data_IF_152404347972
#
_entry.id   IF_152404347972
#
_cell.length_a   1.000
_cell.length_b   1.000
_cell.length_c   1.000
_cell.angle_alpha   90.00
_cell.angle_beta   90.00
_cell.angle_gamma   90.00
#
_symmetry.space_group_name_H-M   'P 1'
#
loop_
_entity.id
_entity.type
_entity.pdbx_description
1 polymer ?
#
# COMPACT_ATOMS: atom_id res chain seq x y z
N UNK A 1 32.20 50.70 54.43
CA UNK A 1 32.83 51.83 53.42
C UNK A 1 33.80 51.20 53.87
N UNK A 2 34.51 50.17 52.97
CA UNK A 2 36.08 49.65 52.88
C UNK A 2 36.00 49.91 51.38
N UNK A 3 36.57 50.13 50.13
CA UNK A 3 36.96 50.02 48.81
C UNK A 3 39.01 49.97 48.79
N UNK A 4 38.75 48.74 47.96
CA UNK A 4 39.88 48.27 47.88
C UNK A 4 39.99 48.41 46.12
N UNK A 5 41.58 49.07 45.90
CA UNK A 5 42.01 49.11 44.39
C UNK A 5 42.43 47.93 44.01
N UNK A 6 41.58 48.15 42.60
CA UNK A 6 42.35 46.79 41.62
C UNK A 6 43.98 47.82 41.10
N UNK A 7 44.90 46.40 41.70
CA UNK A 7 46.12 47.21 40.21
C UNK A 7 46.38 46.16 39.38
N UNK A 8 46.43 46.71 37.95
CA UNK A 8 47.10 46.01 37.18
C UNK A 8 48.20 47.62 36.16
N UNK A 9 48.97 47.63 36.40
CA UNK A 9 49.94 48.17 35.85
C UNK A 9 50.76 46.95 35.04
N UNK A 10 50.75 48.16 33.88
CA UNK A 10 51.39 48.16 32.54
C UNK A 10 52.72 46.55 32.39
N UNK A 11 52.79 45.99 30.84
CA UNK A 11 53.51 45.47 30.05
C UNK A 11 53.34 45.67 28.64
N UNK A 12 53.67 46.80 28.20
CA UNK A 12 53.77 47.34 26.92
C UNK A 12 54.82 46.27 26.75
N UNK A 13 54.36 45.51 25.23
CA UNK A 13 55.47 44.85 24.62
C UNK A 13 55.78 45.35 23.31
N UNK A 14 56.48 46.46 22.84
CA UNK A 14 57.41 46.73 21.80
C UNK A 14 57.57 45.52 21.35
N UNK A 15 57.09 44.77 19.91
CA UNK A 15 58.02 43.99 19.02
C UNK A 15 58.31 45.08 17.40
N UNK A 16 59.63 45.81 17.45
CA UNK A 16 60.14 46.27 16.81
C UNK A 16 60.89 45.00 15.88
N UNK A 17 60.45 45.11 14.41
CA UNK A 17 61.01 44.45 13.12
C UNK A 17 61.43 45.57 12.92
N UNK A 18 62.32 45.50 12.22
CA UNK A 18 62.87 46.28 10.76
C UNK A 18 62.78 45.82 9.60
N UNK A 19 62.43 46.18 9.09
CA UNK A 19 62.17 45.90 6.96
C UNK A 19 61.95 46.76 6.52
N UNK A 20 63.37 46.82 5.72
CA UNK A 20 63.44 48.52 5.11
C UNK A 20 62.92 48.73 3.88
N UNK A 21 62.84 49.88 3.57
CA UNK A 21 61.95 50.65 2.70
C UNK A 21 61.79 49.39 0.92
N UNK A 22 60.70 49.55 0.49
CA UNK A 22 60.71 49.43 -1.12
C UNK A 22 59.08 50.34 -1.15
N UNK A 23 59.18 51.57 -1.54
CA UNK A 23 58.26 52.14 -2.30
C UNK A 23 57.66 51.93 -3.28
N UNK A 24 56.32 51.29 -3.31
CA UNK A 24 55.50 51.08 -4.29
C UNK A 24 54.01 51.54 -4.07
N UNK A 25 53.61 52.68 -5.11
CA UNK A 25 52.09 53.05 -5.14
C UNK A 25 51.51 51.95 -5.66
N UNK A 26 50.29 51.34 -4.70
CA UNK A 26 49.22 50.98 -4.72
C UNK A 26 48.11 51.55 -3.77
N UNK A 27 46.97 52.53 -4.95
CA UNK A 27 45.60 52.69 -4.69
C UNK A 27 45.08 51.77 -4.04
N UNK A 28 45.17 51.00 -2.70
CA UNK A 28 44.31 50.09 -1.85
C UNK A 28 43.54 50.73 -0.65
N UNK A 29 42.12 50.48 -0.60
CA UNK A 29 41.22 50.80 -0.26
C UNK A 29 41.25 50.91 1.36
N UNK A 30 41.35 52.37 2.43
CA UNK A 30 40.94 52.13 3.79
C UNK A 30 40.19 51.33 4.09
N UNK A 31 40.50 50.35 4.73
CA UNK A 31 39.31 49.11 5.06
C UNK A 31 40.13 48.64 6.63
N UNK A 32 40.90 49.35 7.89
CA UNK A 32 40.98 48.77 8.83
C UNK A 32 41.06 50.13 9.58
N UNK A 33 39.51 49.37 10.59
CA UNK A 33 39.57 49.83 11.87
C UNK A 33 37.91 49.58 11.65
N UNK A 34 37.43 48.43 11.42
CA UNK A 34 36.11 48.38 11.64
C UNK A 34 35.23 47.26 12.73
N UNK A 35 36.22 47.43 13.72
CA UNK A 35 35.82 46.82 15.47
C UNK A 35 36.49 47.44 16.18
N UNK A 36 37.30 48.75 16.17
CA UNK A 36 38.13 49.17 17.10
C UNK A 36 37.27 49.78 17.57
N UNK A 37 36.96 49.88 19.34
CA UNK A 37 36.14 50.92 20.32
C UNK A 37 34.59 50.28 19.99
N UNK A 38 34.04 49.33 19.60
CA UNK A 38 32.68 48.98 19.42
C UNK A 38 32.67 47.83 20.33
N UNK A 39 31.40 48.10 20.96
CA UNK A 39 30.99 46.93 21.76
C UNK A 39 30.53 45.61 20.74
N UNK A 40 31.16 44.50 21.25
CA UNK A 40 30.74 43.23 20.96
C UNK A 40 29.43 43.00 20.56
N UNK A 41 28.76 42.50 19.08
CA UNK A 41 27.19 42.25 19.02
C UNK A 41 26.73 41.15 19.99
N UNK A 42 25.82 40.89 20.38
CA UNK A 42 24.90 40.10 21.55
C UNK A 42 25.41 38.66 20.52
N UNK A 43 25.19 37.56 21.06
CA UNK A 43 25.28 36.57 20.72
C UNK A 43 23.78 36.24 20.47
N UNK A 44 23.29 35.59 19.26
CA UNK A 44 22.15 35.04 18.78
C UNK A 44 22.20 33.63 18.30
N UNK A 45 20.76 33.32 17.74
CA UNK A 45 20.62 31.52 17.62
C UNK A 45 21.25 30.81 18.89
N UNK A 46 20.75 31.07 19.90
CA UNK A 46 20.92 29.73 20.59
C UNK A 46 20.24 28.67 20.14
N UNK A 47 21.41 27.04 20.25
CA UNK A 47 20.42 26.00 20.61
C UNK A 47 21.22 25.26 21.29
N UNK A 48 20.82 24.61 22.79
CA UNK A 48 18.86 24.66 22.14
C UNK A 48 18.18 25.87 22.77
N UNK A 49 17.09 26.09 21.15
CA UNK A 49 16.15 27.56 21.62
C UNK A 49 15.47 27.67 22.99
N UNK A 50 15.84 29.07 22.92
CA UNK A 50 15.37 29.37 24.00
C UNK A 50 13.82 28.94 24.72
N UNK A 51 13.41 28.78 26.10
CA UNK A 51 12.39 28.33 26.38
C UNK A 51 12.08 26.64 25.98
N UNK A 52 12.79 26.05 25.44
CA UNK A 52 12.67 24.90 24.94
C UNK A 52 12.48 23.99 25.86
N UNK A 53 12.01 22.48 25.71
CA UNK A 53 11.40 21.64 26.85
C UNK A 53 12.21 20.75 26.06
N UNK A 54 12.27 19.51 27.11
CA UNK A 54 12.21 18.05 26.31
C UNK A 54 13.79 17.90 25.59
N UNK A 55 14.44 18.21 26.33
CA UNK A 55 16.02 18.59 25.81
C UNK A 55 17.04 17.54 26.28
N UNK A 56 17.38 16.63 25.69
CA UNK A 56 18.47 15.43 25.95
C UNK A 56 19.39 15.56 27.34
N UNK A 57 19.50 15.28 27.72
CA UNK A 57 20.59 15.37 29.36
C UNK A 57 22.41 15.29 28.66
N UNK A 58 22.38 14.93 27.68
CA UNK A 58 23.60 14.74 26.81
C UNK A 58 24.21 16.24 25.68
N UNK A 59 22.83 17.43 25.77
CA UNK A 59 22.84 17.85 24.68
C UNK A 59 24.26 19.12 24.86
N UNK A 60 24.20 19.60 23.44
CA UNK A 60 25.75 20.36 23.18
C UNK A 60 24.95 21.85 22.94
N UNK A 61 25.47 22.80 23.72
CA UNK A 61 25.16 24.34 23.72
C UNK A 61 25.67 25.18 22.55
N UNK A 62 25.06 25.81 21.24
CA UNK A 62 25.27 26.54 20.29
C UNK A 62 25.06 27.63 20.27
N UNK A 63 25.73 28.60 20.10
CA UNK A 63 25.52 29.67 19.79
C UNK A 63 25.84 30.52 18.31
N UNK A 64 25.52 32.28 17.86
CA UNK A 64 26.20 32.80 16.77
C UNK A 64 26.77 34.14 17.45
N UNK A 65 28.52 34.11 17.43
CA UNK A 65 28.91 35.25 18.00
C UNK A 65 28.27 36.35 16.86
N UNK A 66 28.51 37.53 17.02
CA UNK A 66 28.68 38.67 15.75
C UNK A 66 29.63 39.05 15.30
N UNK A 67 29.92 39.49 14.55
CA UNK A 67 31.36 40.13 13.96
C UNK A 67 31.70 41.12 14.67
N UNK A 68 33.34 41.27 14.68
CA UNK A 68 34.11 41.76 15.66
C UNK A 68 34.13 41.59 17.15
N UNK A 69 33.23 40.19 17.17
CA UNK A 69 33.31 39.39 18.65
C UNK A 69 35.21 38.69 18.54
N UNK A 70 36.01 39.12 19.49
CA UNK A 70 36.92 38.42 19.83
C UNK A 70 37.09 37.15 20.59
N UNK A 71 36.04 37.87 21.82
CA UNK A 71 36.43 36.15 22.67
C UNK A 71 34.73 36.29 23.31
N UNK A 72 34.30 35.06 23.86
CA UNK A 72 32.86 34.85 24.89
C UNK A 72 33.25 33.95 25.74
N UNK A 73 32.57 34.40 27.01
CA UNK A 73 32.22 33.87 28.26
C UNK A 73 30.87 33.20 28.40
N UNK A 74 31.10 32.07 28.57
CA UNK A 74 29.83 31.58 28.68
C UNK A 74 29.34 31.50 30.48
N UNK A 75 28.13 31.52 31.00
CA UNK A 75 27.42 31.35 32.30
C UNK A 75 26.49 30.27 31.91
N UNK A 76 26.91 29.28 32.75
CA UNK A 76 25.84 28.08 32.80
C UNK A 76 25.35 27.78 33.99
N UNK A 77 24.23 27.32 34.19
CA UNK A 77 23.42 26.80 36.22
C UNK A 77 22.43 26.26 36.03
N UNK A 78 21.63 26.43 37.00
CA UNK A 78 19.94 26.03 37.08
C UNK A 78 19.26 27.53 37.98
N UNK A 79 20.19 28.32 38.14
CA UNK A 79 19.62 29.89 38.81
C UNK A 79 18.82 30.42 37.75
N UNK A 80 18.06 31.22 37.53
CA UNK A 80 17.74 32.43 36.63
C UNK A 80 18.52 33.56 36.94
N UNK A 81 19.62 33.86 38.07
CA UNK A 81 20.92 34.97 38.34
C UNK A 81 21.56 34.26 38.08
N UNK A 82 21.87 34.48 36.90
CA UNK A 82 23.54 33.82 36.24
C UNK A 82 24.77 34.41 36.95
N UNK A 83 25.03 34.08 38.16
CA UNK A 83 26.24 34.83 38.78
C UNK A 83 27.22 34.10 38.78
N UNK A 84 28.56 34.66 39.22
CA UNK A 84 30.23 34.06 39.67
C UNK A 84 30.10 32.38 39.72
N UNK A 85 29.04 31.47 40.49
CA UNK A 85 29.09 30.09 40.53
C UNK A 85 28.70 29.80 39.09
N UNK A 86 27.97 30.26 38.17
CA UNK A 86 27.20 29.50 37.15
C UNK A 86 28.79 30.05 35.90
N UNK A 87 30.02 30.79 36.10
CA UNK A 87 31.03 31.29 35.37
C UNK A 87 31.64 29.74 34.87
N UNK A 88 31.76 29.72 33.25
CA UNK A 88 32.39 28.12 32.54
C UNK A 88 33.77 28.49 31.95
N UNK A 89 34.12 30.09 31.96
CA UNK A 89 35.14 30.50 31.87
C UNK A 89 35.31 30.66 30.07
N UNK A 90 35.89 31.43 29.57
CA UNK A 90 35.96 31.53 28.15
C UNK A 90 35.76 30.48 27.24
N UNK A 91 34.64 30.54 26.46
CA UNK A 91 34.43 29.44 25.75
C UNK A 91 34.24 29.82 24.16
N UNK A 92 34.08 28.66 23.43
CA UNK A 92 33.79 28.86 21.73
C UNK A 92 32.76 27.66 21.69
N UNK A 93 31.86 28.22 20.39
CA UNK A 93 30.56 27.67 20.13
C UNK A 93 31.27 26.35 19.15
N UNK A 94 30.80 25.10 19.55
CA UNK A 94 30.07 24.30 19.94
C UNK A 94 30.47 24.26 21.76
N UNK A 95 29.72 24.22 22.76
CA UNK A 95 30.36 23.89 23.76
C UNK A 95 28.99 23.10 24.80
N UNK A 96 29.87 21.39 25.00
CA UNK A 96 28.93 20.63 25.56
C UNK A 96 29.57 20.60 27.17
N UNK A 97 28.44 20.08 28.24
CA UNK A 97 28.61 20.28 29.46
C UNK A 97 29.66 19.25 30.12
N UNK A 98 30.28 19.30 30.87
CA UNK A 98 31.38 18.14 31.21
C UNK A 98 30.57 17.16 31.73
N UNK A 99 29.32 17.34 32.58
CA UNK A 99 28.66 16.32 33.18
C UNK A 99 27.34 15.98 32.38
N UNK A 100 26.61 15.18 32.54
CA UNK A 100 25.20 14.92 32.22
C UNK A 100 24.44 15.71 33.05
N UNK A 101 23.75 16.45 32.08
CA UNK A 101 23.02 16.84 33.03
C UNK A 101 21.50 16.42 33.65
N UNK A 102 21.36 17.24 35.13
CA UNK A 102 20.05 16.39 35.48
C UNK A 102 18.82 15.99 34.73
N UNK A 103 18.11 15.59 34.66
CA UNK A 103 16.84 15.10 33.88
C UNK A 103 15.55 16.21 34.25
N UNK A 104 14.60 16.42 33.82
CA UNK A 104 13.75 17.48 34.30
C UNK A 104 14.12 18.46 35.26
N UNK A 105 14.83 19.33 34.91
CA UNK A 105 15.90 19.93 35.28
C UNK A 105 15.86 20.85 34.06
N UNK A 106 15.38 23.01 34.76
CA UNK A 106 15.40 23.43 33.84
C UNK A 106 17.22 23.88 34.21
N UNK A 107 18.09 24.70 33.31
CA UNK A 107 19.21 25.24 32.70
C UNK A 107 18.95 26.87 32.49
N UNK A 108 19.32 27.60 33.16
CA UNK A 108 19.62 28.89 32.24
C UNK A 108 20.86 29.00 31.92
N UNK A 109 21.53 29.75 30.87
CA UNK A 109 22.60 30.42 30.62
C UNK A 109 22.97 31.26 29.71
N UNK A 110 24.17 32.11 29.29
CA UNK A 110 24.41 32.91 28.82
C UNK A 110 25.49 33.38 28.54
N UNK A 111 26.07 34.33 27.15
CA UNK A 111 26.88 34.73 26.17
C UNK A 111 27.35 36.41 26.94
N UNK A 112 28.33 36.49 27.65
CA UNK A 112 29.37 37.61 27.70
C UNK A 112 29.91 37.78 26.36
N UNK A 113 29.97 38.54 25.47
CA UNK A 113 30.45 38.96 24.42
C UNK A 113 31.94 40.20 24.63
N UNK A 114 33.20 39.59 24.15
CA UNK A 114 33.88 40.68 24.15
C UNK A 114 34.43 41.35 23.06
N UNK A 115 34.98 42.21 22.60
CA UNK A 115 35.80 42.87 21.71
C UNK A 115 37.30 43.77 22.37
N UNK A 116 38.59 43.51 21.49
CA UNK A 116 39.76 44.16 21.73
C UNK A 116 39.48 45.40 22.60
N UNK A 117 38.98 46.34 21.91
CA UNK A 117 38.61 47.19 22.73
C UNK A 117 37.46 48.23 23.38
N UNK A 118 36.18 47.31 23.48
CA UNK A 118 34.84 47.91 23.03
C UNK A 118 34.48 47.46 24.74
N UNK A 119 33.28 47.63 25.02
CA UNK A 119 32.79 47.57 26.21
C UNK A 119 32.48 46.00 26.40
N UNK A 120 32.45 44.85 27.79
CA UNK A 120 31.33 43.90 27.71
C UNK A 120 29.96 44.13 27.24
N UNK A 121 29.14 43.23 26.45
CA UNK A 121 28.07 42.61 25.80
C UNK A 121 27.43 41.67 26.49
N UNK A 122 26.46 41.50 27.60
CA UNK A 122 25.71 41.09 28.01
C UNK A 122 24.79 40.63 27.37
N UNK A 123 24.88 39.01 26.82
CA UNK A 123 23.58 38.49 26.19
C UNK A 123 22.37 38.30 26.83
N UNK A 124 21.32 37.94 26.07
CA UNK A 124 19.84 37.83 26.88
C UNK A 124 20.38 36.20 27.97
N UNK A 125 19.49 35.81 28.58
CA UNK A 125 19.87 34.94 29.40
C UNK A 125 19.04 34.01 28.68
N UNK A 126 18.95 32.77 28.07
CA UNK A 126 18.55 31.92 27.61
C UNK A 126 18.28 30.77 28.47
N UNK A 127 16.92 29.60 28.30
CA UNK A 127 16.55 28.55 29.24
C UNK A 127 16.42 27.39 28.37
N UNK A 128 16.86 26.24 28.50
CA UNK A 128 16.18 24.62 28.35
C UNK A 128 15.33 24.08 29.56
N UNK A 129 14.17 23.39 29.35
CA UNK A 129 14.47 22.29 30.12
C UNK A 129 14.81 20.73 29.96
N UNK A 130 15.64 19.87 30.35
CA UNK A 130 15.81 18.95 30.27
C UNK A 130 14.96 17.54 30.16
N UNK A 131 14.88 17.01 29.44
CA UNK A 131 13.93 15.79 29.48
C UNK A 131 13.90 15.01 30.78
N UNK A 132 12.62 14.10 31.10
CA UNK A 132 13.03 12.80 32.33
C UNK A 132 14.24 11.81 31.98
N UNK A 133 14.30 10.88 32.76
CA UNK A 133 14.64 9.79 32.08
C UNK A 133 13.67 8.86 30.75
N UNK A 134 14.33 7.83 30.26
CA UNK A 134 13.61 7.21 29.36
C UNK A 134 14.08 5.71 29.85
N UNK A 135 13.06 5.11 29.85
CA UNK A 135 12.86 3.96 30.34
C UNK A 135 12.13 2.52 29.39
N UNK A 136 12.60 1.72 29.40
CA UNK A 136 11.98 0.54 28.79
C UNK A 136 10.66 0.89 28.79
N UNK A 137 9.87 0.62 27.62
CA UNK A 137 8.07 0.69 27.73
C UNK A 137 7.82 -0.78 27.47
N UNK A 138 7.26 -1.37 27.75
CA UNK A 138 6.54 -2.80 26.55
C UNK A 138 5.17 -2.25 26.70
N UNK A 139 4.47 -2.65 25.75
CA UNK A 139 3.37 -2.45 25.17
C UNK A 139 2.89 -3.40 24.01
N UNK A 140 1.02 -3.56 23.76
CA UNK A 140 0.85 -5.11 22.55
C UNK A 140 -0.15 -4.04 21.78
N UNK A 141 0.15 -4.32 20.33
CA UNK A 141 -0.37 -3.57 19.15
C UNK A 141 -1.05 -5.11 18.37
N UNK A 142 -2.47 -5.34 18.31
CA UNK A 142 -2.57 -6.25 17.73
C UNK A 142 -2.19 -7.54 17.66
N UNK A 143 -2.31 -7.98 19.59
CA UNK A 143 -1.28 -9.27 19.87
C UNK A 143 0.27 -9.02 19.83
N UNK A 144 0.79 -7.83 18.89
CA UNK A 144 2.39 -8.04 18.80
C UNK A 144 2.64 -7.29 20.02
N UNK A 145 3.66 -7.97 20.74
CA UNK A 145 4.05 -7.07 22.19
C UNK A 145 5.64 -6.61 21.36
N UNK A 146 6.02 -5.07 21.88
CA UNK A 146 7.07 -4.27 21.36
C UNK A 146 7.41 -3.50 22.63
N UNK A 147 8.79 -3.33 22.59
CA UNK A 147 9.19 -2.13 23.95
C UNK A 147 9.96 -1.33 23.43
N UNK A 148 9.98 -0.12 23.68
CA UNK A 148 10.69 1.02 23.20
C UNK A 148 11.20 1.89 24.82
N UNK A 149 11.66 2.99 24.24
CA UNK A 149 12.83 3.39 25.40
C UNK A 149 11.94 4.92 25.31
N UNK A 150 11.13 5.13 26.11
CA UNK A 150 10.63 6.71 26.33
C UNK A 150 10.14 6.82 27.54
N UNK A 151 9.98 8.14 27.83
CA UNK A 151 9.41 8.73 28.82
C UNK A 151 8.58 8.12 29.90
N UNK A 152 8.45 7.69 31.09
CA UNK A 152 6.98 7.11 31.65
C UNK A 152 5.63 7.66 31.44
N UNK A 153 5.54 9.10 30.96
CA UNK A 153 4.65 9.47 30.57
C UNK A 153 3.92 9.41 29.07
N UNK A 154 5.06 9.39 28.40
CA UNK A 154 4.65 8.99 26.82
C UNK A 154 4.27 7.15 27.09
N UNK A 155 5.08 6.61 28.00
CA UNK A 155 4.82 4.73 27.82
C UNK A 155 3.10 5.02 28.61
N UNK A 156 2.59 5.48 29.45
CA UNK A 156 1.48 5.71 30.21
C UNK A 156 0.30 6.20 28.76
N UNK A 157 0.69 6.74 28.07
CA UNK A 157 0.09 7.21 26.66
C UNK A 157 -0.30 5.90 25.80
N UNK A 158 0.31 5.00 25.74
CA UNK A 158 0.67 4.09 24.75
C UNK A 158 -0.62 3.07 25.72
N UNK A 159 -1.63 2.23 24.48
CA UNK A 159 -2.13 0.97 25.04
C UNK A 159 -1.50 -0.17 25.43
N UNK A 160 -2.51 -0.64 26.59
CA UNK A 160 -1.87 -1.44 27.01
C UNK A 160 -0.53 -2.06 27.35
N UNK A 161 -0.10 -0.71 28.00
CA UNK A 161 1.32 -0.62 28.34
C UNK A 161 1.82 -0.59 29.66
N UNK A 162 2.96 -0.79 29.65
CA UNK A 162 3.85 -0.85 31.40
C UNK A 162 4.76 -0.21 31.11
N UNK A 163 5.17 0.79 31.77
CA UNK A 163 6.53 1.21 32.21
C UNK A 163 7.78 0.40 32.93
N UNK A 164 8.81 0.61 32.27
CA UNK A 164 9.15 -1.05 33.48
C UNK A 164 10.27 -0.18 34.40
N UNK A 165 10.78 0.88 34.59
CA UNK A 165 10.99 2.41 34.78
C UNK A 165 12.55 2.66 33.91
N UNK A 166 12.61 3.77 34.91
CA UNK A 166 13.61 4.68 34.70
C UNK A 166 15.50 3.98 34.92
N UNK A 167 15.87 4.43 33.50
CA UNK A 167 17.24 3.98 32.39
C UNK A 167 17.33 2.13 32.44
N UNK A 168 15.68 1.60 32.34
CA UNK A 168 15.44 0.69 31.79
C UNK A 168 16.32 0.48 30.51
N UNK A 169 16.47 -0.55 29.48
CA UNK A 169 16.61 -0.99 27.93
C UNK A 169 15.97 -2.08 27.59
N UNK A 170 15.55 -2.01 26.18
CA UNK A 170 14.45 -2.80 25.54
C UNK A 170 15.49 -4.42 25.59
N UNK A 171 17.03 -4.64 25.03
CA UNK A 171 17.36 -5.51 25.29
C UNK A 171 17.31 -6.43 26.24
N UNK A 172 17.79 -5.77 27.68
CA UNK A 172 17.34 -6.28 29.06
C UNK A 172 16.16 -6.67 30.03
N UNK A 173 15.31 -6.06 28.79
CA UNK A 173 13.37 -6.43 29.30
C UNK A 173 13.30 -7.52 28.51
N UNK A 174 12.80 -8.63 29.11
CA UNK A 174 12.05 -9.34 28.51
C UNK A 174 10.25 -9.00 28.75
N UNK A 175 9.99 -8.39 27.51
CA UNK A 175 7.99 -7.99 27.39
C UNK A 175 7.64 -9.42 26.78
N UNK A 176 7.09 -10.07 28.09
CA UNK A 176 6.38 -11.15 27.82
C UNK A 176 4.70 -10.75 27.48
N UNK A 177 4.19 -11.44 27.10
CA UNK A 177 2.33 -11.18 26.41
C UNK A 177 1.92 -11.64 27.65
N UNK A 178 0.99 -10.41 28.25
CA UNK A 178 0.40 -10.31 29.74
C UNK A 178 -0.41 -11.67 30.24
N UNK A 179 0.01 -12.99 30.77
CA UNK A 179 -0.56 -13.86 30.78
C UNK A 179 -2.36 -13.73 31.63
N UNK A 180 -2.88 -14.74 31.52
CA UNK A 180 -4.21 -14.58 31.82
C UNK A 180 -4.46 -15.98 32.39
N UNK A 181 -5.42 -15.84 33.34
CA UNK A 181 -5.79 -17.26 33.76
C UNK A 181 -7.07 -17.83 32.69
N UNK A 182 -6.17 -18.64 32.59
CA UNK A 182 -6.54 -20.15 31.50
C UNK A 182 -7.33 -21.13 32.36
N UNK A 183 -8.86 -21.67 32.12
CA UNK A 183 -9.82 -22.85 32.60
C UNK A 183 -9.74 -23.35 31.83
N UNK A 184 -8.99 -24.93 32.07
CA UNK A 184 -8.50 -26.18 31.29
C UNK A 184 -9.45 -27.17 32.16
N UNK A 185 -10.50 -28.02 31.64
CA UNK A 185 -10.87 -29.02 32.37
C UNK A 185 -11.07 -28.70 34.06
N UNK A 186 -11.27 -27.14 34.66
CA UNK A 186 -11.86 -26.75 36.27
C UNK A 186 -10.26 -26.41 37.01
N UNK A 187 -9.27 -26.82 36.20
CA UNK A 187 -7.96 -26.29 36.80
C UNK A 187 -7.60 -24.82 36.20
N UNK A 188 -6.75 -24.03 36.92
CA UNK A 188 -6.98 -22.80 36.65
C UNK A 188 -5.49 -22.61 36.45
N UNK A 189 -4.74 -22.18 35.36
CA UNK A 189 -2.99 -22.22 34.76
C UNK A 189 -3.32 -20.67 33.94
N UNK A 190 -2.08 -19.76 34.26
CA UNK A 190 -1.33 -18.46 33.79
C UNK A 190 -0.86 -18.58 32.48
N UNK A 191 -1.31 -18.57 31.43
CA UNK A 191 -1.14 -18.52 29.95
C UNK A 191 -1.38 -17.33 29.09
N UNK A 192 -0.83 -17.22 28.15
CA UNK A 192 -1.19 -16.50 27.18
C UNK A 192 -2.59 -16.77 26.51
N UNK A 193 -3.24 -15.50 25.90
CA UNK A 193 -4.64 -16.35 25.05
C UNK A 193 -4.47 -17.22 23.46
N UNK A 194 -3.43 -16.80 23.19
CA UNK A 194 -3.27 -17.60 22.27
C UNK A 194 -2.77 -19.32 22.79
N UNK A 195 -2.35 -19.40 23.51
CA UNK A 195 -1.94 -21.26 24.43
C UNK A 195 -2.91 -21.41 25.49
N UNK A 196 -3.79 -20.01 25.75
CA UNK A 196 -5.34 -21.21 26.29
C UNK A 196 -5.92 -21.54 25.52
N UNK A 197 -6.13 -21.02 24.32
CA UNK A 197 -7.26 -21.43 22.56
C UNK A 197 -6.56 -22.69 22.15
N UNK A 198 -5.25 -22.20 22.31
CA UNK A 198 -4.93 -24.30 21.95
C UNK A 198 -4.65 -25.35 22.87
N UNK A 199 -4.79 -24.83 24.09
CA UNK A 199 -5.24 -25.65 24.86
C UNK A 199 -6.83 -26.04 25.31
N UNK A 200 -7.43 -25.66 24.38
CA UNK A 200 -8.75 -25.36 24.25
C UNK A 200 -9.57 -24.95 25.80
N UNK A 201 -8.91 -24.10 26.64
CA UNK A 201 -9.35 -23.73 27.82
C UNK A 201 -10.19 -22.23 27.72
N UNK A 202 -11.05 -22.00 28.50
CA UNK A 202 -11.61 -20.57 28.37
C UNK A 202 -10.69 -19.71 29.16
N UNK A 203 -10.54 -18.92 28.31
CA UNK A 203 -9.43 -17.43 29.01
C UNK A 203 -10.07 -16.07 29.32
N UNK A 204 -9.87 -15.97 30.81
CA UNK A 204 -10.33 -14.91 31.60
C UNK A 204 -9.68 -12.92 31.37
N UNK A 205 -8.58 -12.99 30.38
CA UNK A 205 -8.08 -11.84 30.44
C UNK A 205 -6.75 -11.53 30.92
N UNK A 206 -6.11 -10.82 29.98
CA UNK A 206 -4.61 -10.52 30.36
C UNK A 206 -4.64 -10.02 31.52
N UNK A 207 -3.38 -9.98 32.36
CA UNK A 207 -3.06 -10.06 34.18
C UNK A 207 -4.18 -10.03 34.70
N UNK A 208 -4.82 -11.53 34.21
CA UNK A 208 -6.18 -11.90 35.26
C UNK A 208 -5.22 -13.20 36.16
N UNK A 209 -5.52 -13.26 37.64
CA UNK A 209 -4.59 -14.51 37.98
C UNK A 209 -5.62 -15.35 38.65
N UNK A 210 -4.95 -16.37 38.61
CA UNK A 210 -5.50 -18.44 39.03
C UNK A 210 -5.78 -17.56 40.86
N UNK A 211 -7.28 -17.49 40.36
CA UNK A 211 -8.09 -17.34 42.04
C UNK A 211 -9.07 -18.25 42.48
N UNK A 212 -9.23 -19.01 43.44
CA UNK A 212 -9.93 -19.87 44.06
C UNK A 212 -11.39 -19.71 43.11
N UNK A 213 -11.83 -20.99 42.42
CA UNK A 213 -13.58 -21.04 42.09
C UNK A 213 -13.64 -20.24 40.55
N UNK A 214 -12.54 -19.50 40.28
CA UNK A 214 -12.07 -18.80 39.00
C UNK A 214 -13.24 -19.45 37.76
N UNK A 215 -12.81 -20.99 37.73
CA UNK A 215 -13.18 -21.69 36.51
C UNK A 215 -14.42 -22.38 36.71
N UNK A 216 -15.34 -21.90 38.14
CA UNK A 216 -16.39 -22.36 38.31
C UNK A 216 -17.85 -21.23 38.09
N UNK A 217 -17.51 -20.34 37.05
CA UNK A 217 -18.08 -18.83 36.44
C UNK A 217 -18.44 -18.74 35.30
N UNK A 218 -18.82 -18.55 34.31
CA UNK A 218 -18.48 -18.57 33.18
C UNK A 218 -18.06 -16.47 33.22
N UNK A 219 -16.77 -16.78 32.30
CA UNK A 219 -16.77 -15.00 32.46
C UNK A 219 -17.44 -13.80 32.35
N UNK A 220 -17.68 -13.15 32.73
CA UNK A 220 -18.47 -12.09 32.56
C UNK A 220 -17.48 -11.15 32.49
N UNK A 221 -18.34 -9.68 31.85
CA UNK A 221 -17.50 -8.36 31.21
C UNK A 221 -18.56 -7.36 30.71
N UNK A 222 -18.15 -6.55 30.50
CA UNK A 222 -19.19 -5.23 30.01
C UNK A 222 -20.07 -5.91 28.62
N UNK A 223 -21.09 -5.45 28.52
CA UNK A 223 -22.03 -5.69 27.67
C UNK A 223 -23.16 -4.68 27.06
N UNK A 224 -22.39 -4.08 25.74
CA UNK A 224 -22.94 -2.56 24.88
C UNK A 224 -24.22 -3.35 24.35
N UNK A 225 -25.65 -2.62 25.25
CA UNK A 225 -26.83 -2.41 24.01
C UNK A 225 -27.43 -1.71 24.05
N UNK A 226 -27.65 -1.24 23.25
CA UNK A 226 -28.46 -0.05 22.74
C UNK A 226 -27.67 1.51 23.41
N UNK A 227 -26.36 1.97 23.46
CA UNK A 227 -25.83 2.97 24.56
C UNK A 227 -25.82 2.33 25.99
N UNK A 228 -26.23 1.18 26.44
CA UNK A 228 -26.68 0.92 28.38
C UNK A 228 -25.35 -0.13 28.49
N UNK A 229 -24.79 -0.21 29.05
CA UNK A 229 -23.62 -0.65 29.56
C UNK A 229 -24.22 -1.99 30.60
N UNK A 230 -24.28 -2.97 30.60
CA UNK A 230 -24.41 -4.02 31.75
C UNK A 230 -23.23 -5.40 31.44
N UNK A 231 -23.27 -5.65 32.83
CA UNK A 231 -22.11 -7.16 32.92
C UNK A 231 -22.66 -8.07 32.73
N UNK A 232 -22.49 -8.69 31.69
CA UNK A 232 -22.76 -9.97 31.13
C UNK A 232 -21.78 -11.05 30.77
N UNK A 233 -22.00 -12.20 30.92
CA UNK A 233 -21.60 -13.35 29.97
C UNK A 233 -21.32 -13.04 28.27
N UNK A 234 -20.39 -13.53 27.67
CA UNK A 234 -20.28 -13.33 26.65
C UNK A 234 -21.41 -14.04 25.64
N UNK A 235 -21.96 -15.00 26.01
CA UNK A 235 -23.11 -15.80 25.28
C UNK A 235 -24.73 -14.90 25.57
N UNK A 236 -24.95 -14.67 27.02
CA UNK A 236 -26.15 -13.35 27.29
C UNK A 236 -25.71 -12.07 26.81
N UNK A 237 -24.95 -11.53 26.56
CA UNK A 237 -24.48 -10.35 25.73
C UNK A 237 -25.01 -10.46 24.31
N UNK A 238 -24.37 -11.36 23.53
CA UNK A 238 -24.49 -11.62 21.91
C UNK A 238 -25.96 -12.08 22.30
N UNK A 239 -26.83 -13.17 22.60
CA UNK A 239 -28.08 -13.29 22.71
C UNK A 239 -29.20 -12.08 23.03
N UNK A 240 -28.79 -11.06 23.84
CA UNK A 240 -29.40 -9.98 24.05
C UNK A 240 -29.40 -8.77 22.85
N UNK A 241 -28.45 -8.63 22.01
CA UNK A 241 -27.91 -8.38 20.62
C UNK A 241 -27.29 -7.31 21.29
N UNK A 242 -26.10 -7.46 22.08
CA UNK A 242 -25.22 -6.60 22.43
C UNK A 242 -23.70 -7.11 22.28
N UNK A 243 -22.98 -5.91 22.49
CA UNK A 243 -21.51 -5.78 21.79
C UNK A 243 -20.80 -6.67 23.04
N UNK A 244 -19.93 -7.97 23.29
CA UNK A 244 -19.42 -8.06 24.36
C UNK A 244 -17.90 -7.43 24.56
N UNK A 245 -17.47 -6.67 25.28
CA UNK A 245 -15.91 -5.80 25.21
C UNK A 245 -15.31 -6.56 26.35
N UNK A 246 -15.32 -8.14 26.09
CA UNK A 246 -14.19 -9.19 26.61
C UNK A 246 -14.44 -9.44 28.16
N UNK A 247 -13.61 -10.41 28.63
CA UNK A 247 -14.25 -10.63 30.26
C UNK A 247 -13.22 -9.66 30.56
N UNK A 248 -14.05 -9.48 32.20
CA UNK A 248 -13.84 -8.81 33.33
C UNK A 248 -13.61 -7.54 33.27
N UNK A 249 -13.65 -7.09 31.75
CA UNK A 249 -14.38 -5.45 31.54
C UNK A 249 -15.61 -4.49 31.97
N UNK A 250 -15.23 -3.69 33.02
CA UNK A 250 -15.76 -2.99 33.84
C UNK A 250 -16.40 -1.98 32.77
N UNK A 251 -17.89 -1.79 33.43
CA UNK A 251 -18.89 -0.39 32.83
C UNK A 251 -18.45 0.58 33.34
N UNK A 252 -17.64 1.25 32.04
CA UNK A 252 -16.95 2.31 32.77
C UNK A 252 -18.09 3.69 32.09
N UNK A 253 -18.07 5.05 32.43
CA UNK A 253 -18.70 6.13 31.50
C UNK A 253 -18.14 6.26 30.11
N UNK A 254 -18.97 6.46 29.41
CA UNK A 254 -18.67 6.46 27.89
C UNK A 254 -17.95 4.93 27.04
N UNK A 255 -18.11 3.91 27.97
CA UNK A 255 -17.63 2.73 27.25
C UNK A 255 -18.90 2.11 26.35
N UNK A 256 -19.88 2.29 26.72
CA UNK A 256 -21.01 2.03 25.29
C UNK A 256 -21.10 3.39 24.35
N UNK A 257 -20.77 4.10 24.83
CA UNK A 257 -20.90 5.43 23.56
C UNK A 257 -20.12 5.14 22.43
N UNK A 258 -20.71 4.65 20.98
CA UNK A 258 -20.03 4.50 19.78
C UNK A 258 -19.57 6.03 19.50
N UNK A 259 -18.48 5.99 19.33
CA UNK A 259 -17.90 7.30 17.92
C UNK A 259 -17.84 7.17 16.97
N UNK A 260 -17.38 7.83 16.10
CA UNK A 260 -17.25 7.39 14.76
C UNK A 260 -16.96 8.72 14.19
N UNK A 261 -16.26 8.38 12.42
CA UNK A 261 -15.90 9.57 11.83
C UNK A 261 -17.26 10.08 11.46
N UNK A 262 -17.30 11.87 11.70
CA UNK A 262 -18.06 12.73 11.77
C UNK A 262 -17.70 13.49 10.29
N UNK A 263 -17.84 13.58 9.07
CA UNK A 263 -17.77 14.05 8.08
C UNK A 263 -18.37 15.78 8.13
N UNK A 264 -17.78 16.90 8.23
CA UNK A 264 -17.86 17.91 7.68
C UNK A 264 -17.60 18.75 6.63
N UNK A 265 -17.94 18.51 5.34
CA UNK A 265 -17.39 18.65 4.41
C UNK A 265 -16.12 17.51 4.05
N UNK A 266 -14.97 18.72 4.10
CA UNK A 266 -13.95 17.76 3.82
C UNK A 266 -12.98 18.00 5.31
N UNK A 267 -13.56 18.11 5.96
CA UNK A 267 -13.22 18.00 7.75
C UNK A 267 -13.79 16.17 8.45
N UNK A 268 -12.53 15.71 9.04
CA UNK A 268 -12.88 14.64 9.36
C UNK A 268 -13.23 14.82 11.13
N UNK A 269 -13.75 14.62 12.19
CA UNK A 269 -13.74 14.99 13.79
C UNK A 269 -14.12 13.15 14.03
N UNK A 270 -13.79 12.41 15.01
CA UNK A 270 -14.49 11.48 15.52
C UNK A 270 -15.23 12.50 16.71
N UNK A 271 -16.50 11.87 16.25
CA UNK A 271 -17.70 12.14 17.49
C UNK A 271 -18.68 11.35 17.84
N UNK A 272 -19.82 11.28 18.47
CA UNK A 272 -20.74 10.40 18.55
C UNK A 272 -21.92 10.86 17.51
N UNK A 273 -22.74 10.04 17.56
CA UNK A 273 -23.78 10.05 16.19
C UNK A 273 -24.72 11.77 16.76
N UNK A 274 -24.98 11.65 18.04
CA UNK A 274 -25.65 12.97 18.51
C UNK A 274 -25.01 14.30 17.64
N UNK A 275 -23.83 14.59 18.62
CA UNK A 275 -23.09 15.25 18.24
C UNK A 275 -22.68 15.68 17.09
N UNK A 276 -22.51 14.35 15.68
CA UNK A 276 -22.25 14.49 14.58
C UNK A 276 -23.59 15.52 13.87
N UNK A 277 -24.85 14.75 14.04
CA UNK A 277 -25.69 15.63 13.42
C UNK A 277 -25.99 16.74 14.04
N UNK A 278 -25.69 16.81 15.45
CA UNK A 278 -25.92 18.47 15.71
C UNK A 278 -24.78 19.70 14.80
N UNK A 279 -23.37 18.81 14.57
CA UNK A 279 -22.76 20.31 14.28
C UNK A 279 -23.07 20.01 12.94
N UNK A 280 -23.79 19.41 12.10
CA UNK A 280 -24.34 19.34 10.24
C UNK A 280 -23.20 18.45 9.75
N UNK A 281 -22.91 17.46 10.57
CA UNK A 281 -22.04 16.69 10.02
C UNK A 281 -23.06 15.45 9.49
N UNK A 282 -22.07 14.42 8.55
CA UNK A 282 -22.66 13.40 8.31
C UNK A 282 -21.86 12.25 9.18
N UNK A 283 -22.02 11.78 9.84
CA UNK A 283 -21.84 10.26 10.63
C UNK A 283 -21.52 8.87 9.77
N UNK A 284 -20.14 8.49 9.73
CA UNK A 284 -20.03 7.60 8.74
C UNK A 284 -20.23 5.71 9.58
N UNK A 285 -20.66 6.04 10.88
CA UNK A 285 -21.04 4.62 11.36
C UNK A 285 -20.11 4.94 12.73
N UNK A 286 -20.75 4.02 13.51
CA UNK A 286 -19.95 3.30 15.01
C UNK A 286 -18.26 2.49 14.60
N UNK A 287 -17.45 3.36 15.45
CA UNK A 287 -15.97 2.74 15.23
C UNK A 287 -15.44 2.55 13.68
N UNK A 288 -16.40 4.17 13.22
CA UNK A 288 -15.36 4.58 12.26
C UNK A 288 -14.08 5.89 12.43
N UNK A 289 -12.96 5.71 12.16
CA UNK A 289 -12.07 6.59 11.98
C UNK A 289 -12.04 7.75 10.83
N UNK A 290 -11.39 8.85 11.07
CA UNK A 290 -10.91 9.37 10.50
C UNK A 290 -9.39 9.63 8.93
N UNK A 291 -9.09 8.44 8.74
CA UNK A 291 -7.79 7.69 8.29
C UNK A 291 -8.51 7.71 6.82
N UNK A 292 -9.66 7.86 6.86
CA UNK A 292 -10.37 8.15 5.05
C UNK A 292 -10.93 9.64 4.99
N UNK A 293 -10.30 10.11 4.21
CA UNK A 293 -10.52 11.80 3.68
C UNK A 293 -12.32 11.51 3.34
N UNK A 294 -12.87 12.87 4.01
CA UNK A 294 -13.89 13.37 3.68
C UNK A 294 -13.97 14.37 2.57
N UNK A 295 -14.84 14.38 1.76
CA UNK A 295 -16.33 13.57 1.56
C UNK A 295 -15.19 12.01 0.83
N UNK A 296 -16.43 10.91 1.29
CA UNK A 296 -15.83 9.60 0.80
C UNK A 296 -16.71 9.94 -0.97
N UNK A 297 -15.17 9.91 -1.88
CA UNK A 297 -15.35 9.29 -2.86
C UNK A 297 -16.05 8.77 -3.33
N UNK A 298 -16.77 8.32 -4.40
CA UNK A 298 -17.48 7.11 -4.87
C UNK A 298 -16.31 5.63 -4.61
N UNK A 299 -16.26 5.06 -3.79
CA UNK A 299 -15.58 3.81 -3.80
C UNK A 299 -16.57 2.56 -4.77
N UNK A 300 -15.47 2.17 -5.03
CA UNK A 300 -16.12 0.76 -6.05
C UNK A 300 -14.71 -0.23 -6.07
N UNK A 301 -15.09 -1.59 -6.62
CA UNK A 301 -13.66 -2.80 -6.77
C UNK A 301 -12.84 -2.35 -7.56
N UNK A 302 -11.78 -2.61 -7.04
CA UNK A 302 -10.81 -2.45 -7.46
C UNK A 302 -9.81 -3.05 -8.03
N UNK A 303 -9.76 -3.98 -9.18
CA UNK A 303 -8.97 -5.38 -9.71
C UNK A 303 -7.16 -4.99 -9.65
N UNK A 304 -6.74 -5.30 -8.97
CA UNK A 304 -5.25 -5.04 -8.80
C UNK A 304 -4.73 -6.58 -9.18
N UNK A 305 -4.48 -7.49 -9.92
CA UNK A 305 -4.39 -8.53 -10.70
C UNK A 305 -5.82 -9.23 -10.06
N UNK A 306 -5.30 -10.36 -9.37
CA UNK A 306 -6.29 -11.41 -8.56
C UNK A 306 -7.03 -11.21 -7.15
N UNK A 307 -6.16 -9.32 -6.88
CA UNK A 307 -6.74 -9.22 -5.85
C UNK A 307 -8.10 -7.69 -5.66
N UNK A 308 -9.05 -8.06 -5.46
CA UNK A 308 -9.98 -7.06 -4.89
C UNK A 308 -9.43 -5.94 -3.65
N UNK A 309 -9.75 -4.74 -4.18
CA UNK A 309 -9.85 -3.97 -2.67
C UNK A 309 -11.00 -2.36 -3.56
N UNK A 310 -11.66 -2.22 -2.35
CA UNK A 310 -12.81 -1.50 -2.65
C UNK A 310 -11.81 -0.23 -2.18
N UNK A 311 -11.72 0.84 -3.45
CA UNK A 311 -11.15 1.88 -3.30
C UNK A 311 -11.64 3.09 -4.20
N UNK A 312 -11.56 4.78 -4.37
CA UNK A 312 -11.78 5.49 -5.42
C UNK A 312 -10.51 5.06 -6.74
N UNK A 313 -11.74 5.44 -7.66
CA UNK A 313 -10.74 5.68 -9.30
C UNK A 313 -9.42 5.74 -9.53
N UNK A 314 -9.17 6.96 -8.94
CA UNK A 314 -7.84 7.38 -8.96
C UNK A 314 -7.14 6.75 -7.86
N UNK A 315 -7.12 5.99 -7.19
CA UNK A 315 -6.48 5.27 -6.49
C UNK A 315 -6.40 3.96 -6.95
N UNK A 316 -6.93 3.23 -7.55
CA UNK A 316 -7.05 2.11 -8.60
C UNK A 316 -6.20 2.27 -9.47
N UNK A 317 -6.29 3.29 -10.12
CA UNK A 317 -5.33 3.74 -11.26
C UNK A 317 -4.06 3.88 -10.62
N UNK A 318 -3.89 4.49 -9.76
CA UNK A 318 -2.30 4.87 -9.38
C UNK A 318 -1.39 3.47 -8.77
N UNK A 319 -2.32 2.53 -8.17
CA UNK A 319 -2.07 0.47 -8.15
C UNK A 319 -2.09 0.16 -9.31
N UNK A 320 -2.39 0.88 -10.48
CA UNK A 320 -2.42 -0.28 -11.96
C UNK A 320 -3.34 -0.98 -12.11
N UNK A 321 -4.33 -0.69 -10.91
CA UNK A 321 -6.04 -1.77 -10.83
C UNK A 321 -6.80 -1.01 -11.82
N UNK A 322 -7.88 -2.23 -12.20
CA UNK A 322 -8.84 -1.92 -13.39
C UNK A 322 -10.29 -1.90 -12.39
N UNK A 323 -11.04 -0.23 -12.30
CA UNK A 323 -12.15 -0.12 -11.63
C UNK A 323 -13.39 -0.85 -12.25
N UNK A 324 -14.12 -1.37 -11.53
CA UNK A 324 -15.45 -1.55 -11.50
C UNK A 324 -16.54 -0.79 -11.83
N UNK A 325 -16.17 -0.01 -11.52
CA UNK A 325 -17.56 1.28 -11.17
C UNK A 325 -17.66 1.57 -9.70
N UNK A 326 -18.55 2.95 -9.83
CA UNK A 326 -18.99 3.27 -8.12
C UNK A 326 -19.88 2.23 -7.49
N UNK A 327 -19.95 2.09 -6.46
CA UNK A 327 -20.82 1.21 -5.60
C UNK A 327 -21.00 -0.04 -6.01
N UNK A 328 -19.74 -0.85 -6.69
CA UNK A 328 -19.75 -2.54 -6.90
C UNK A 328 -18.74 -2.44 -5.72
N UNK A 329 -18.83 -3.66 -5.11
CA UNK A 329 -18.03 -4.14 -4.06
C UNK A 329 -17.62 -5.56 -4.81
N UNK A 330 -16.68 -5.43 -3.80
CA UNK A 330 -15.31 -6.90 -3.95
C UNK A 330 -16.31 -8.20 -3.72
N UNK A 331 -16.34 -8.94 -5.23
CA UNK A 331 -16.49 -10.66 -4.69
C UNK A 331 -15.33 -11.26 -5.63
N UNK A 332 -15.50 -13.05 -5.05
CA UNK A 332 -14.76 -13.79 -5.37
C UNK A 332 -14.44 -13.76 -7.06
N UNK A 333 -15.79 -13.92 -7.38
CA UNK A 333 -15.79 -13.65 -9.29
C UNK A 333 -14.97 -12.32 -9.74
N UNK A 334 -15.14 -11.72 -9.37
CA UNK A 334 -15.30 -10.20 -10.10
C UNK A 334 -13.79 -9.87 -10.26
N UNK A 335 -12.72 -10.01 -9.28
CA UNK A 335 -11.13 -9.99 -10.16
C UNK A 335 -10.81 -11.50 -10.90
N UNK A 336 -11.60 -12.46 -10.63
CA UNK A 336 -10.97 -13.46 -11.51
C UNK A 336 -10.97 -13.51 -12.68
N UNK A 337 -12.14 -12.53 -13.48
CA UNK A 337 -11.71 -12.26 -14.90
C UNK A 337 -10.84 -12.15 -15.75
N UNK A 338 -9.71 -12.22 -14.82
CA UNK A 338 -8.21 -12.21 -15.57
C UNK A 338 -7.90 -13.50 -16.36
N UNK A 339 -8.18 -14.35 -15.46
CA UNK A 339 -7.74 -15.60 -16.25
C UNK A 339 -8.29 -16.22 -17.48
N UNK A 340 -9.68 -15.75 -17.75
CA UNK A 340 -10.55 -15.92 -18.59
C UNK A 340 -10.27 -15.44 -20.25
N UNK A 341 -9.04 -15.57 -20.42
CA UNK A 341 -8.18 -14.39 -21.75
C UNK A 341 -8.35 -15.74 -22.74
N UNK A 342 -8.82 -15.69 -24.01
CA UNK A 342 -9.43 -16.09 -25.31
C UNK A 342 -9.70 -15.30 -26.14
N UNK A 343 -9.95 -16.06 -27.22
CA UNK A 343 -10.57 -15.85 -28.96
C UNK A 343 -11.65 -14.83 -28.49
N UNK A 344 -12.09 -14.08 -28.89
CA UNK A 344 -13.48 -13.35 -29.72
C UNK A 344 -13.42 -12.56 -31.05
N UNK A 345 -14.39 -13.81 -31.43
CA UNK A 345 -14.65 -13.08 -32.81
C UNK A 345 -15.51 -12.39 -32.92
N UNK A 346 -15.08 -11.27 -33.88
CA UNK A 346 -16.14 -10.16 -33.95
C UNK A 346 -15.55 -10.40 -35.60
N UNK A 347 -17.40 -10.83 -36.19
CA UNK A 347 -17.10 -11.23 -37.63
C UNK A 347 -16.08 -11.94 -37.73
N UNK A 348 -15.05 -11.92 -38.96
CA UNK A 348 -14.02 -12.94 -39.27
C UNK A 348 -12.53 -11.82 -38.62
N UNK A 349 -12.99 -11.39 -37.74
CA UNK A 349 -11.65 -10.63 -37.09
C UNK A 349 -11.61 -11.31 -35.79
N UNK A 350 -10.20 -12.17 -35.33
CA UNK A 350 -9.66 -12.51 -34.18
C UNK A 350 -9.24 -11.62 -33.20
N UNK A 351 -9.37 -11.61 -32.20
CA UNK A 351 -8.63 -10.60 -31.10
C UNK A 351 -8.15 -11.77 -30.01
N UNK A 352 -7.74 -11.50 -29.44
CA UNK A 352 -7.51 -11.91 -27.67
C UNK A 352 -7.69 -10.74 -27.30
N UNK A 353 -9.17 -11.42 -26.03
CA UNK A 353 -9.26 -10.30 -24.59
C UNK A 353 -9.58 -11.48 -23.79
N UNK A 354 -10.06 -10.56 -22.44
CA UNK A 354 -10.85 -11.40 -21.64
C UNK A 354 -12.18 -10.99 -21.90
N UNK A 355 -12.97 -12.53 -21.39
CA UNK A 355 -14.40 -13.06 -22.17
C UNK A 355 -15.32 -11.96 -21.66
N UNK A 356 -15.45 -10.94 -20.66
CA UNK A 356 -16.40 -9.75 -20.18
C UNK A 356 -15.88 -8.65 -21.33
N UNK A 357 -14.68 -8.34 -21.74
CA UNK A 357 -14.92 -7.89 -22.90
C UNK A 357 -15.96 -7.84 -24.11
N UNK A 358 -15.33 -9.28 -24.22
CA UNK A 358 -15.81 -9.48 -25.76
C UNK A 358 -17.50 -9.42 -26.77
N UNK A 359 -18.16 -9.59 -25.57
CA UNK A 359 -19.71 -9.15 -26.04
C UNK A 359 -19.66 -7.08 -26.08
N UNK A 360 -18.84 -6.56 -25.22
CA UNK A 360 -19.08 -5.32 -25.59
C UNK A 360 -17.88 -4.90 -26.81
N UNK A 361 -17.32 -5.45 -27.50
CA UNK A 361 -17.24 -5.65 -29.39
C UNK A 361 -17.65 -5.89 -29.83
N UNK A 362 -19.11 -6.89 -29.18
CA UNK A 362 -20.12 -7.29 -30.23
C UNK A 362 -19.60 -8.47 -30.69
N UNK A 363 -18.39 -9.48 -30.42
CA UNK A 363 -18.10 -10.59 -30.59
C UNK A 363 -18.86 -11.99 -29.75
N UNK A 364 -18.38 -12.92 -30.49
CA UNK A 364 -18.61 -14.15 -29.85
C UNK A 364 -17.38 -14.65 -28.91
N UNK A 365 -17.14 -14.80 -27.76
CA UNK A 365 -16.02 -15.64 -27.07
C UNK A 365 -15.56 -17.18 -27.22
N UNK A 366 -14.65 -17.48 -28.08
CA UNK A 366 -14.51 -19.16 -28.25
C UNK A 366 -14.20 -19.93 -27.00
N UNK A 367 -13.73 -19.29 -25.80
CA UNK A 367 -13.58 -20.08 -24.84
C UNK A 367 -11.86 -19.15 -24.75
N UNK A 368 -11.50 -20.11 -22.90
CA UNK A 368 -10.01 -19.66 -22.12
C UNK A 368 -8.53 -20.10 -23.36
N UNK A 369 -7.97 -20.11 -23.22
CA UNK A 369 -6.96 -20.46 -23.86
C UNK A 369 -6.26 -20.46 -25.19
N UNK A 370 -7.82 -20.19 -26.39
CA UNK A 370 -7.81 -20.23 -27.47
C UNK A 370 -6.73 -18.90 -28.04
N UNK A 371 -6.73 -18.92 -29.36
CA UNK A 371 -5.30 -18.17 -29.97
C UNK A 371 -6.30 -17.69 -31.36
N UNK A 372 -5.34 -16.71 -32.11
CA UNK A 372 -5.75 -16.39 -33.39
C UNK A 372 -4.61 -17.37 -34.25
N UNK A 373 -3.71 -18.29 -33.93
CA UNK A 373 -2.59 -18.49 -34.97
C UNK A 373 -3.03 -19.03 -35.93
N UNK A 374 -4.83 -19.63 -35.88
CA UNK A 374 -5.21 -20.19 -37.20
C UNK A 374 -6.50 -19.83 -37.51
N UNK A 375 -6.57 -18.11 -37.24
CA UNK A 375 -7.74 -17.34 -37.21
C UNK A 375 -9.14 -18.10 -37.38
N UNK A 376 -9.54 -18.64 -35.91
CA UNK A 376 -10.98 -19.87 -35.83
C UNK A 376 -12.72 -18.69 -35.98
N UNK A 377 -11.86 -17.75 -36.13
CA UNK A 377 -13.21 -16.68 -36.36
C UNK A 377 -13.45 -16.64 -38.00
N UNK A 378 -12.61 -17.16 -38.79
CA UNK A 378 -13.14 -17.35 -40.88
C UNK A 378 -13.78 -18.37 -40.69
N UNK A 379 -14.58 -18.17 -41.53
CA UNK A 379 -15.89 -18.96 -41.87
C UNK A 379 -15.30 -20.11 -42.38
N UNK A 380 -16.00 -21.44 -42.02
CA UNK A 380 -15.14 -23.00 -42.40
C UNK A 380 -15.20 -22.76 -43.91
N UNK A 381 -13.87 -22.78 -44.23
CA UNK A 381 -14.04 -22.90 -45.80
C UNK A 381 -14.62 -24.06 -46.41
N UNK A 382 -15.41 -24.12 -47.37
CA UNK A 382 -16.83 -24.82 -47.58
C UNK A 382 -15.83 -25.97 -48.62
N UNK A 383 -16.06 -27.44 -48.05
CA UNK A 383 -15.19 -28.13 -48.51
C UNK A 383 -15.81 -29.41 -49.49
N UNK A 384 -15.99 -30.11 -49.86
CA UNK A 384 -16.63 -31.11 -50.64
C UNK A 384 -15.59 -32.17 -51.13
N UNK A 385 -16.17 -33.14 -52.29
CA UNK A 385 -15.63 -33.95 -52.86
C UNK A 385 -14.61 -33.59 -54.05
N UNK A 386 -13.39 -33.92 -54.17
CA UNK A 386 -12.27 -33.74 -54.97
C UNK A 386 -11.72 -35.23 -55.93
N UNK A 387 -12.33 -34.84 -56.85
CA UNK A 387 -11.72 -36.43 -57.60
C UNK A 387 -10.61 -35.92 -58.72
N UNK A 388 -9.67 -36.72 -58.50
CA UNK A 388 -8.44 -37.03 -59.51
C UNK A 388 -8.11 -38.15 -59.77
N UNK A 389 -9.02 -38.50 -61.26
CA UNK A 389 -8.94 -39.89 -61.81
C UNK A 389 -10.86 -40.07 -60.98
N UNK A 390 -10.40 -41.88 -60.38
CA UNK A 390 -11.10 -42.56 -59.64
C UNK A 390 -11.19 -42.36 -57.89
N UNK A 391 -9.70 -41.40 -57.88
CA UNK A 391 -9.77 -41.23 -56.39
C UNK A 391 -10.26 -40.04 -55.91
N UNK A 392 -11.43 -40.09 -55.03
CA UNK A 392 -11.81 -39.48 -53.73
C UNK A 392 -11.35 -38.90 -52.41
N UNK A 393 -11.11 -37.32 -52.20
CA UNK A 393 -10.46 -36.89 -51.16
C UNK A 393 -11.78 -35.99 -50.90
N UNK A 394 -11.94 -35.72 -49.59
CA UNK A 394 -12.37 -34.05 -49.11
C UNK A 394 -11.37 -33.09 -49.29
N UNK A 395 -11.89 -31.98 -50.08
CA UNK A 395 -10.82 -31.06 -49.84
C UNK A 395 -11.29 -29.53 -50.44
N UNK A 396 -10.95 -28.41 -50.25
CA UNK A 396 -11.46 -26.84 -50.82
C UNK A 396 -11.47 -26.93 -52.19
N UNK A 397 -12.24 -26.02 -52.92
CA UNK A 397 -12.37 -26.26 -54.41
C UNK A 397 -11.09 -25.73 -54.53
N UNK A 398 -10.56 -24.77 -54.38
CA UNK A 398 -9.02 -24.46 -54.75
C UNK A 398 -8.24 -26.04 -55.11
N UNK A 399 -8.12 -25.86 -53.89
CA UNK A 399 -6.96 -27.22 -53.79
C UNK A 399 -7.30 -28.30 -54.65
N UNK A 400 -8.35 -28.62 -54.35
CA UNK A 400 -9.22 -29.73 -55.59
C UNK A 400 -8.82 -29.06 -57.14
N UNK A 401 -8.62 -27.85 -57.47
CA UNK A 401 -8.27 -27.81 -59.08
C UNK A 401 -6.72 -27.45 -59.27
N UNK A 402 -6.25 -26.98 -58.37
CA UNK A 402 -4.66 -26.73 -58.06
C UNK A 402 -4.41 -28.00 -58.55
N UNK A 403 -4.34 -29.22 -57.55
CA UNK A 403 -4.30 -30.80 -58.02
C UNK A 403 -4.90 -31.55 -59.12
N UNK A 404 -5.07 -30.51 -60.39
CA UNK A 404 -5.79 -30.68 -61.56
C UNK A 404 -6.73 -31.88 -61.18
N UNK A 405 -7.85 -31.77 -59.71
CA UNK A 405 -9.06 -32.85 -59.52
C UNK A 405 -10.12 -31.71 -59.99
N UNK A 406 -11.66 -32.38 -60.23
CA UNK A 406 -12.67 -31.93 -60.73
C UNK A 406 -13.30 -31.74 -59.46
N UNK A 407 -13.87 -30.95 -58.89
CA UNK A 407 -14.76 -30.35 -57.35
C UNK A 407 -15.65 -30.78 -57.83
N UNK A 408 -16.61 -31.21 -57.12
CA UNK A 408 -18.16 -31.93 -57.02
C UNK A 408 -19.18 -30.91 -56.80
N UNK A 409 -18.95 -30.51 -55.34
CA UNK A 409 -19.70 -29.50 -54.82
C UNK A 409 -19.41 -29.08 -53.43
N UNK A 410 -19.74 -28.09 -52.63
CA UNK A 410 -19.80 -27.57 -50.91
C UNK A 410 -20.61 -29.15 -50.56
N UNK A 411 -20.12 -29.34 -49.44
CA UNK A 411 -20.73 -30.47 -48.56
C UNK A 411 -20.88 -32.09 -49.42
N UNK A 412 -20.55 -32.35 -50.64
CA UNK A 412 -20.29 -33.74 -51.50
C UNK A 412 -19.27 -34.37 -50.64
N UNK A 413 -19.88 -35.64 -50.12
CA UNK A 413 -18.97 -36.40 -50.02
C UNK A 413 -18.67 -38.14 -50.79
N UNK A 414 -17.00 -38.39 -50.58
CA UNK A 414 -16.89 -39.56 -51.01
C UNK A 414 -17.43 -40.45 -51.17
N UNK A 415 -18.61 -40.80 -51.73
CA UNK A 415 -19.00 -42.24 -52.08
C UNK A 415 -18.16 -43.27 -53.05
N UNK A 416 -18.94 -44.29 -53.31
CA UNK A 416 -17.67 -45.65 -53.96
C UNK A 416 -17.75 -45.07 -55.67
N UNK A 417 -19.12 -43.88 -55.83
CA UNK A 417 -18.76 -43.74 -57.48
C UNK A 417 -18.65 -42.48 -57.86
N UNK A 418 -18.52 -41.84 -56.62
CA UNK A 418 -18.44 -39.89 -56.60
C UNK A 418 -17.45 -39.60 -57.55
N UNK A 419 -16.38 -40.06 -57.81
CA UNK A 419 -15.27 -39.87 -59.03
C UNK A 419 -15.10 -41.00 -60.04
N UNK A 420 -15.75 -41.58 -60.13
CA UNK A 420 -16.64 -42.44 -61.66
C UNK A 420 -16.98 -41.72 -63.15
N UNK A 421 -16.21 -41.55 -63.70
CA UNK A 421 -16.47 -40.93 -64.97
C UNK A 421 -18.45 -41.03 -65.34
N UNK A 422 -19.07 -39.93 -65.26
CA UNK A 422 -20.37 -40.16 -65.94
C UNK A 422 -20.61 -41.15 -67.10
N UNK A 423 -21.26 -42.56 -66.59
CA UNK A 423 -21.20 -43.53 -67.57
C UNK A 423 -22.64 -43.21 -68.17
N UNK A 424 -23.05 -43.22 -69.75
CA UNK A 424 -24.22 -43.71 -70.11
C UNK A 424 -24.68 -44.60 -71.13
N UNK A 425 -24.99 -44.73 -72.57
CA UNK A 425 -25.65 -45.46 -73.34
C UNK A 425 -24.98 -44.92 -74.57
N UNK A 426 -24.09 -45.47 -75.59
CA UNK A 426 -23.76 -45.27 -76.92
C UNK A 426 -24.41 -46.38 -78.04
N UNK A 427 -25.55 -45.10 -79.07
CA UNK A 427 -26.17 -46.13 -79.67
C UNK A 427 -24.78 -46.31 -81.13
N UNK A 428 -24.45 -46.76 -81.46
CA UNK A 428 -23.45 -47.48 -82.41
C UNK A 428 -24.03 -48.42 -83.01
N UNK A 429 -24.13 -48.16 -84.67
CA UNK A 429 -24.44 -49.31 -85.83
C UNK A 429 -25.93 -49.74 -85.75
N UNK A 430 -27.20 -48.70 -84.68
CA UNK A 430 -28.11 -49.54 -83.92
C UNK A 430 -28.19 -50.58 -83.36
N UNK A 431 -26.93 -50.93 -82.48
CA UNK A 431 -26.87 -51.25 -81.23
C UNK A 431 -26.28 -50.44 -80.18
N UNK A 432 -27.01 -50.67 -78.84
CA UNK A 432 -27.01 -49.61 -77.73
C UNK A 432 -25.46 -50.75 -77.14
N UNK A 433 -24.35 -49.46 -76.78
CA UNK A 433 -23.39 -49.93 -75.60
C UNK A 433 -23.54 -49.39 -74.16
N UNK A 434 -23.16 -49.94 -73.20
CA UNK A 434 -23.75 -49.38 -71.95
C UNK A 434 -22.48 -50.12 -71.03
N UNK A 435 -22.43 -49.88 -69.35
CA UNK A 435 -21.84 -48.44 -69.25
C UNK A 435 -20.56 -48.32 -70.40
N UNK A 436 -21.18 -46.88 -70.76
CA UNK A 436 -19.76 -46.56 -71.64
C UNK A 436 -19.66 -44.96 -71.24
N UNK A 437 -18.63 -44.22 -71.33
CA UNK A 437 -18.09 -42.63 -71.22
C UNK A 437 -18.71 -41.84 -72.89
N UNK A 438 -18.56 -40.67 -72.55
CA UNK A 438 -18.98 -39.84 -73.78
C UNK A 438 -17.79 -39.51 -74.71
N UNK A 439 -16.75 -39.52 -74.23
CA UNK A 439 -15.52 -39.79 -74.76
C UNK A 439 -15.31 -41.12 -75.59
N UNK A 440 -15.40 -42.45 -74.78
CA UNK A 440 -15.09 -43.50 -75.75
C UNK A 440 -16.86 -44.00 -76.50
N UNK A 441 -17.41 -43.48 -76.35
CA UNK A 441 -18.82 -43.20 -77.25
C UNK A 441 -18.15 -42.86 -78.90
N UNK A 442 -17.84 -41.59 -78.78
CA UNK A 442 -17.33 -41.14 -79.77
C UNK A 442 -15.98 -41.65 -80.28
N UNK A 443 -15.36 -42.76 -79.90
CA UNK A 443 -14.12 -43.51 -80.58
C UNK A 443 -14.63 -44.66 -80.93
N UNK A 444 -15.73 -44.94 -80.88
CA UNK A 444 -16.90 -46.23 -81.76
C UNK A 444 -17.62 -45.31 -82.47
N UNK A 445 -17.22 -44.11 -83.16
CA UNK A 445 -18.18 -43.34 -83.83
C UNK A 445 -19.96 -43.43 -83.67
N UNK A 446 -20.23 -43.80 -82.43
CA UNK A 446 -21.64 -44.03 -81.82
C UNK A 446 -22.32 -42.71 -81.49
N UNK A 447 -23.28 -42.08 -81.04
CA UNK A 447 -23.97 -41.30 -80.48
C UNK A 447 -24.74 -41.38 -79.13
N UNK A 448 -23.84 -40.72 -78.22
CA UNK A 448 -24.02 -40.94 -76.78
C UNK A 448 -25.13 -40.23 -76.19
N UNK A 449 -25.90 -40.95 -75.51
CA UNK A 449 -27.70 -41.05 -75.03
C UNK A 449 -27.59 -39.82 -73.99
N UNK A 450 -26.52 -39.74 -73.52
CA UNK A 450 -26.28 -38.82 -71.85
C UNK A 450 -26.18 -39.92 -70.87
N UNK A 451 -25.31 -39.22 -69.57
CA UNK A 451 -24.96 -39.74 -68.37
C UNK A 451 -26.17 -40.35 -68.33
N UNK A 452 -26.11 -41.60 -67.36
CA UNK A 452 -27.32 -42.56 -66.90
C UNK A 452 -28.06 -43.15 -67.51
N UNK A 453 -28.31 -42.60 -68.67
CA UNK A 453 -29.18 -43.65 -69.63
C UNK A 453 -28.58 -44.69 -70.06
N UNK A 454 -29.62 -45.82 -69.94
CA UNK A 454 -28.90 -47.17 -70.36
C UNK A 454 -30.07 -47.90 -71.60
N UNK A 455 -29.44 -49.04 -71.82
CA UNK A 455 -29.97 -49.65 -72.86
C UNK A 455 -31.33 -50.07 -72.94
N UNK A 456 -32.04 -49.94 -71.69
CA UNK A 456 -33.35 -50.26 -71.70
C UNK A 456 -34.76 -49.43 -72.71
N UNK A 457 -35.62 -50.43 -73.35
CA UNK A 457 -36.35 -50.12 -74.32
C UNK A 457 -35.56 -49.04 -75.98
N UNK A 458 -34.82 -50.01 -76.36
CA UNK A 458 -33.97 -49.90 -77.42
C UNK A 458 -34.03 -48.28 -78.28
N UNK A 459 -32.91 -47.15 -77.40
CA UNK A 459 -32.56 -45.93 -77.71
C UNK A 459 -32.27 -45.71 -78.79
N UNK A 460 -31.93 -46.57 -79.77
CA UNK A 460 -31.01 -46.62 -80.95
C UNK A 460 -31.94 -47.17 -81.98
N UNK A 461 -33.59 -47.11 -81.80
CA UNK A 461 -34.55 -47.43 -83.38
C UNK A 461 -35.26 -46.29 -83.96
N UNK A 462 -34.00 -45.28 -83.98
CA UNK A 462 -34.55 -44.08 -84.57
C UNK A 462 -33.09 -43.65 -85.33
N UNK A 463 -32.95 -44.30 -86.35
CA UNK A 463 -31.54 -43.40 -87.34
C UNK A 463 -32.78 -43.45 -88.86
N UNK A 464 -33.03 -43.66 -89.32
CA UNK A 464 -33.31 -42.66 -90.60
C UNK A 464 -32.31 -41.94 -90.93
N UNK A 465 -32.18 -42.55 -91.56
CA UNK A 465 -30.71 -41.73 -92.81
C UNK A 465 -31.19 -40.23 -93.15
N UNK A 466 -29.94 -39.56 -93.21
CA UNK A 466 -29.71 -38.13 -94.04
C UNK A 466 -29.34 -38.61 -95.55
#
# INVERSE_FOLDING_TARGET
MQTVFNPRAQYHRIRLFCVVFLVGLFSGSNAFGQCDDVAAPLASAPSPANTSISIQADTTLTWTSGECTTSSQLYFGTDPALGMDAFQGEQASPWSPPEALVPLTTYYWQIVSFNVDGPDTNGPVWSFTTTGPTGACCFSVDGTVLCVEVSEADCISLPSSEYVGDLTICIDVVCEPPNGACCIDGGCIELILETCDLAGGTFYGDATSCVENICDNDPVGSCCINEVCSIATEVNCVVSGGTFNGPLTECEDGLCTFTGACCLDEFCTVLIEEDCVLTGGTFQGDNTNCEIPCPAEPIGACCITETCVEVADFLCTEYNGQYQGEGESCSEELCEALLHIGVCCVDEVCIVVAELNCPAFGGEYQGDGTSCASNPCAPPVATGACCIGDTCSISTQANCEDNSGTYQSDDSTCGADTCSAALGSCCTFGQCVEPISFDDCSLVAGVYKGDGNNCDGDPCASAEVA
#
